data_IF_974430743710
#
_entry.id   IF_974430743710
#
_cell.length_a   1.000
_cell.length_b   1.000
_cell.length_c   1.000
_cell.angle_alpha   90.00
_cell.angle_beta   90.00
_cell.angle_gamma   90.00
#
_symmetry.space_group_name_H-M   'P 1'
#
loop_
_entity.id
_entity.type
_entity.pdbx_description
1 polymer ?
#
# COMPACT_ATOMS: atom_id res chain seq x y z
N UNK A 1 6.88 -9.93 9.25
CA UNK A 1 7.47 -8.87 9.77
C UNK A 1 7.04 -7.61 9.61
N UNK A 2 5.89 -6.92 10.18
CA UNK A 2 5.34 -5.31 9.82
C UNK A 2 6.13 -4.45 8.75
N UNK A 3 7.36 -4.48 9.89
CA UNK A 3 8.24 -3.34 9.18
C UNK A 3 8.65 -3.84 7.66
N UNK A 4 8.74 -5.30 7.44
CA UNK A 4 8.82 -5.08 5.18
C UNK A 4 8.16 -4.46 4.80
N UNK A 5 6.72 -5.04 5.13
CA UNK A 5 5.59 -4.02 4.06
C UNK A 5 5.74 -2.59 4.28
N UNK A 6 6.29 -1.68 5.31
CA UNK A 6 6.34 -0.31 5.40
C UNK A 6 7.90 -0.44 4.45
N UNK A 7 8.56 -1.22 4.65
CA UNK A 7 9.62 -0.58 3.79
C UNK A 7 9.60 -0.78 2.53
N UNK A 8 8.97 -1.95 1.60
CA UNK A 8 8.45 -2.20 0.17
C UNK A 8 7.38 -0.31 -0.44
N UNK A 9 6.56 -0.07 0.92
CA UNK A 9 5.79 1.23 0.45
C UNK A 9 6.28 2.23 0.65
N UNK A 10 7.81 2.27 1.37
CA UNK A 10 8.51 3.68 1.01
C UNK A 10 9.34 3.37 -0.06
N UNK A 11 9.67 2.31 -0.88
CA UNK A 11 10.23 2.46 -2.02
C UNK A 11 9.27 2.39 -2.81
N UNK A 12 8.09 2.26 -3.19
CA UNK A 12 7.26 2.42 -3.80
C UNK A 12 6.71 3.76 -4.04
N UNK A 13 6.93 4.31 -2.85
CA UNK A 13 6.59 5.78 -2.63
C UNK A 13 7.79 6.59 -3.73
N UNK A 14 8.72 5.88 -3.14
CA UNK A 14 10.08 6.81 -3.64
C UNK A 14 10.05 6.72 -5.61
N UNK A 15 9.51 5.68 -5.96
CA UNK A 15 9.21 5.39 -7.43
C UNK A 15 8.71 6.42 -7.86
N UNK A 16 7.73 6.09 -7.04
CA UNK A 16 6.30 6.74 -7.66
C UNK A 16 5.47 8.06 -7.04
N UNK A 17 6.28 9.15 -6.04
CA UNK A 17 6.47 10.17 -5.64
C UNK A 17 4.45 10.62 -5.80
N UNK A 18 4.17 11.02 -6.61
CA UNK A 18 3.25 11.62 -7.11
C UNK A 18 1.81 10.78 -7.34
N UNK A 19 2.14 9.24 -6.94
CA UNK A 19 0.71 8.27 -6.88
C UNK A 19 0.21 8.38 -5.73
N UNK A 20 -0.97 7.75 -5.68
CA UNK A 20 -1.69 7.16 -4.37
C UNK A 20 -1.15 5.55 -4.06
N UNK A 21 -0.86 5.14 -2.86
CA UNK A 21 -0.39 4.04 -3.17
C UNK A 21 -1.96 3.39 -1.61
N UNK A 22 -1.94 2.11 -1.97
CA UNK A 22 -2.82 1.28 -1.25
C UNK A 22 -1.89 0.26 -0.87
N UNK A 23 -2.07 -0.61 0.85
CA UNK A 23 -2.01 -1.65 1.20
C UNK A 23 -3.10 -2.86 0.61
N UNK A 24 -3.13 -3.51 0.13
CA UNK A 24 -3.78 -4.80 0.18
C UNK A 24 -3.61 -6.51 0.67
N UNK A 25 -4.72 -6.94 1.17
CA UNK A 25 -4.26 -8.05 1.81
C UNK A 25 -5.32 -9.20 0.87
N UNK A 26 -4.84 -10.76 1.14
CA UNK A 26 -5.54 -11.65 0.22
C UNK A 26 -5.39 -12.53 1.64
N UNK A 27 -6.80 -12.96 1.58
CA UNK A 27 -7.40 -14.44 2.24
C UNK A 27 -7.23 -15.52 1.27
N UNK A 28 -6.27 -16.70 1.47
CA UNK A 28 -6.09 -17.99 0.75
C UNK A 28 -7.32 -18.67 0.81
N UNK A 29 -8.17 -18.90 2.12
CA UNK A 29 -8.60 -19.69 2.02
C UNK A 29 -9.83 -19.82 1.46
N UNK A 30 -10.51 -18.13 1.27
CA UNK A 30 -11.38 -17.81 0.99
C UNK A 30 -11.24 -17.10 -0.73
N UNK A 31 -9.97 -17.61 -1.14
CA UNK A 31 -9.53 -16.78 -2.64
C UNK A 31 -9.84 -15.59 -2.88
N UNK A 32 -9.90 -14.51 -1.83
CA UNK A 32 -10.82 -13.00 -1.72
C UNK A 32 -9.53 -11.97 -1.39
N UNK A 33 -9.46 -10.74 -2.31
CA UNK A 33 -9.10 -9.31 -1.69
C UNK A 33 -9.91 -9.19 -0.20
N UNK A 34 -9.34 -9.29 1.27
CA UNK A 34 -9.79 -9.13 2.20
C UNK A 34 -9.56 -7.89 3.38
N UNK A 35 -8.98 -7.16 2.65
CA UNK A 35 -8.91 -5.88 3.00
C UNK A 35 -8.07 -4.64 2.17
N UNK A 36 -7.90 -3.29 2.03
CA UNK A 36 -7.80 -2.31 1.37
C UNK A 36 -7.82 -1.12 2.48
N UNK A 37 -6.90 -0.37 2.30
CA UNK A 37 -6.54 0.96 2.68
C UNK A 37 -5.76 1.77 2.16
N UNK A 38 -5.73 3.03 2.24
CA UNK A 38 -4.99 4.05 1.55
C UNK A 38 -3.72 4.29 2.98
N UNK A 39 -3.00 3.87 2.21
CA UNK A 39 -1.45 4.14 3.01
C UNK A 39 -0.41 5.42 3.15
N UNK A 40 -0.91 6.05 1.38
CA UNK A 40 0.10 7.64 1.19
C UNK A 40 -0.90 8.04 0.16
N UNK A 41 -0.83 9.47 0.41
CA UNK A 41 -1.76 9.91 -0.74
C UNK A 41 -0.21 11.15 -1.11
N UNK A 42 -0.03 11.26 -2.40
CA UNK A 42 0.51 12.36 -3.10
C UNK A 42 0.36 14.06 -2.40
N UNK A 43 1.20 14.69 -2.83
CA UNK A 43 1.27 15.92 -2.18
C UNK A 43 -0.09 17.18 -2.38
N UNK A 44 -0.81 18.07 -2.37
CA UNK A 44 -1.38 18.29 -2.74
C UNK A 44 -2.83 17.94 -3.60
N UNK A 45 -3.00 16.21 -2.60
CA UNK A 45 -4.27 15.72 -3.18
C UNK A 45 -5.45 15.59 -2.29
N UNK A 46 -5.41 16.59 -1.86
CA UNK A 46 -6.73 17.21 -0.93
C UNK A 46 -7.40 18.24 -1.49
#
# INVERSE_FOLDING_TARGET
>A
DATQVYKELQEAIKSYPDAFHRVIGFDNIKQTQCVSFIAYKPPGSD
#
